data_IF_299705140463
#
_entry.id   IF_299705140463
#
_cell.length_a   1.000
_cell.length_b   1.000
_cell.length_c   1.000
_cell.angle_alpha   90.00
_cell.angle_beta   90.00
_cell.angle_gamma   90.00
#
_symmetry.space_group_name_H-M   'P 1'
#
loop_
_entity.id
_entity.type
_entity.pdbx_description
1 polymer ?
#
# COMPACT_ATOMS: atom_id res chain seq x y z
N UNK A 1 42.97 14.50 -12.68
CA UNK A 1 41.49 14.05 -12.47
C UNK A 1 40.90 13.46 -12.66
N UNK A 2 40.19 13.07 -14.69
CA UNK A 2 39.17 12.73 -14.58
C UNK A 2 39.54 11.41 -14.66
N UNK A 3 40.56 10.52 -14.62
CA UNK A 3 40.30 9.14 -14.51
C UNK A 3 40.16 8.71 -13.19
N UNK A 4 40.40 9.46 -12.03
CA UNK A 4 40.40 9.14 -10.58
C UNK A 4 38.97 9.28 -10.44
N UNK A 5 38.17 10.05 -10.55
CA UNK A 5 36.75 10.60 -10.70
C UNK A 5 36.24 9.15 -10.95
N UNK A 6 36.32 8.76 -12.64
CA UNK A 6 35.67 7.14 -12.91
C UNK A 6 35.64 6.32 -12.51
N UNK A 7 37.07 5.83 -11.98
CA UNK A 7 36.98 5.09 -11.20
C UNK A 7 36.32 5.25 -9.87
N UNK A 8 36.66 5.72 -9.09
CA UNK A 8 35.55 6.04 -7.89
C UNK A 8 34.38 6.21 -8.16
N UNK A 9 33.82 6.94 -9.32
CA UNK A 9 32.12 6.55 -9.46
C UNK A 9 31.68 5.24 -10.05
N UNK A 10 32.32 4.28 -10.60
CA UNK A 10 32.70 2.87 -11.10
C UNK A 10 32.90 1.98 -9.75
N UNK A 11 33.22 1.88 -9.11
CA UNK A 11 33.76 1.26 -7.71
C UNK A 11 32.43 1.93 -6.69
N UNK A 12 31.57 2.64 -6.64
CA UNK A 12 30.28 3.34 -6.19
C UNK A 12 29.11 2.64 -6.56
N UNK A 13 29.24 2.40 -7.70
CA UNK A 13 28.05 1.95 -9.07
C UNK A 13 28.54 0.01 -8.53
N UNK A 14 29.50 -0.33 -8.59
CA UNK A 14 29.73 -1.86 -8.45
C UNK A 14 29.92 -2.00 -6.80
N UNK A 15 29.68 -1.25 -5.87
CA UNK A 15 29.35 -1.68 -4.54
C UNK A 15 27.76 -1.45 -4.59
N UNK A 16 27.02 -0.23 -5.15
CA UNK A 16 26.06 -0.31 -5.28
C UNK A 16 25.23 -1.62 -5.47
N UNK A 17 25.48 -2.12 -6.85
CA UNK A 17 24.75 -3.03 -7.04
C UNK A 17 25.08 -4.36 -6.60
N UNK A 18 26.41 -4.26 -6.12
CA UNK A 18 26.51 -5.99 -5.09
C UNK A 18 25.76 -5.55 -4.04
N UNK A 19 25.26 -4.69 -3.13
CA UNK A 19 24.77 -4.43 -2.04
C UNK A 19 22.90 -4.35 -2.51
N UNK A 20 23.00 -4.15 -3.67
CA UNK A 20 21.53 -4.53 -4.53
C UNK A 20 21.47 -5.83 -5.09
N UNK A 21 21.88 -6.42 -5.87
CA UNK A 21 22.02 -7.79 -6.53
C UNK A 21 21.76 -8.95 -5.66
N UNK A 22 21.02 -9.91 -5.94
CA UNK A 22 20.60 -11.13 -4.92
C UNK A 22 21.30 -11.94 -5.19
N UNK A 23 23.01 -11.99 -5.64
CA UNK A 23 24.20 -12.37 -5.32
C UNK A 23 23.91 -13.52 -4.86
N UNK A 24 23.76 -13.35 -3.44
CA UNK A 24 23.42 -14.54 -2.58
C UNK A 24 22.33 -15.31 -2.68
N UNK A 25 21.07 -15.24 -3.50
CA UNK A 25 19.92 -16.06 -3.49
C UNK A 25 20.25 -16.92 -4.02
N UNK A 26 20.66 -18.38 -3.22
CA UNK A 26 20.28 -19.63 -3.96
C UNK A 26 19.53 -20.03 -4.84
N UNK A 27 18.55 -19.44 -4.84
CA UNK A 27 17.09 -19.92 -5.55
C UNK A 27 17.19 -19.58 -7.06
N UNK A 28 17.42 -17.99 -7.14
CA UNK A 28 18.13 -17.51 -8.31
C UNK A 28 19.35 -18.10 -9.03
N UNK A 29 20.22 -18.57 -8.40
CA UNK A 29 21.12 -19.21 -8.58
C UNK A 29 20.90 -20.82 -9.46
N UNK A 30 19.98 -21.51 -8.52
CA UNK A 30 19.85 -22.76 -8.90
C UNK A 30 18.24 -22.65 -10.46
N UNK A 31 17.85 -21.76 -10.14
CA UNK A 31 17.05 -21.17 -11.17
C UNK A 31 17.46 -21.59 -12.68
N UNK A 32 18.77 -20.95 -13.13
CA UNK A 32 19.40 -20.94 -14.30
C UNK A 32 19.19 -22.73 -15.16
N UNK A 33 19.60 -23.71 -13.93
CA UNK A 33 19.50 -25.14 -14.20
C UNK A 33 18.56 -25.89 -14.51
N UNK A 34 17.02 -24.78 -14.94
CA UNK A 34 16.08 -25.34 -15.54
C UNK A 34 15.70 -24.86 -17.30
N UNK A 35 16.75 -24.87 -17.41
CA UNK A 35 16.80 -24.87 -19.14
C UNK A 35 17.21 -26.51 -19.48
N UNK A 36 16.34 -26.63 -20.11
CA UNK A 36 16.18 -28.18 -20.71
C UNK A 36 18.21 -28.47 -21.47
N UNK A 37 18.74 -27.87 -21.62
CA UNK A 37 19.85 -28.18 -22.26
C UNK A 37 21.73 -28.08 -20.60
N UNK A 38 20.90 -27.58 -19.41
CA UNK A 38 21.24 -27.07 -18.93
C UNK A 38 21.40 -28.75 -17.65
N UNK A 39 20.12 -29.27 -17.93
CA UNK A 39 19.21 -30.73 -17.01
C UNK A 39 20.25 -31.74 -17.30
N UNK A 40 21.08 -31.81 -18.47
CA UNK A 40 22.58 -32.75 -19.11
C UNK A 40 23.60 -32.94 -17.69
N UNK A 41 23.20 -31.83 -17.04
CA UNK A 41 24.81 -31.54 -16.35
C UNK A 41 24.29 -32.01 -15.25
N UNK A 42 25.34 -33.20 -14.47
CA UNK A 42 25.19 -33.44 -12.68
C UNK A 42 25.09 -32.51 -11.88
N UNK A 43 25.43 -31.18 -11.92
CA UNK A 43 25.47 -30.28 -11.27
C UNK A 43 24.18 -29.44 -11.25
N UNK A 44 23.54 -29.33 -12.57
CA UNK A 44 22.08 -28.90 -12.28
C UNK A 44 21.27 -29.83 -12.04
N UNK A 45 21.29 -31.34 -11.69
CA UNK A 45 20.21 -32.05 -10.83
C UNK A 45 20.42 -31.73 -9.42
N UNK A 46 21.63 -31.41 -8.89
CA UNK A 46 21.72 -30.84 -7.62
C UNK A 46 21.33 -29.65 -7.42
N UNK A 47 21.24 -28.78 -8.33
CA UNK A 47 20.49 -27.40 -7.92
C UNK A 47 19.19 -27.42 -8.18
N UNK A 48 18.53 -28.46 -8.85
CA UNK A 48 17.28 -28.98 -8.77
C UNK A 48 16.50 -29.02 -7.63
N UNK A 49 17.32 -30.03 -6.89
CA UNK A 49 16.92 -30.84 -5.99
C UNK A 49 16.99 -29.51 -4.79
N UNK A 50 17.55 -29.02 -4.57
CA UNK A 50 17.85 -28.03 -3.50
C UNK A 50 16.62 -27.24 -3.74
N UNK A 51 16.38 -26.22 -4.94
CA UNK A 51 15.02 -25.80 -5.62
C UNK A 51 13.45 -26.61 -5.12
N UNK A 52 13.96 -27.69 -5.33
CA UNK A 52 12.71 -28.31 -4.96
C UNK A 52 12.21 -28.59 -3.66
N UNK A 53 13.08 -28.46 -2.68
CA UNK A 53 13.09 -28.36 -1.37
C UNK A 53 12.81 -26.88 -0.55
N UNK A 54 13.16 -26.35 -2.19
CA UNK A 54 12.18 -24.62 -1.16
C UNK A 54 10.83 -24.26 -1.62
N UNK A 55 10.66 -25.34 -2.51
CA UNK A 55 9.15 -25.10 -3.18
C UNK A 55 8.30 -26.35 -2.36
N UNK A 56 7.82 -26.18 -0.91
CA UNK A 56 7.33 -27.75 -0.73
C UNK A 56 5.87 -27.51 -0.89
N UNK A 57 5.22 -26.13 -1.35
CA UNK A 57 3.89 -26.08 -1.65
C UNK A 57 3.59 -26.93 -2.76
N UNK A 58 4.81 -26.91 -3.60
CA UNK A 58 4.44 -27.21 -5.27
C UNK A 58 5.11 -28.61 -5.17
N UNK A 59 6.15 -28.97 -4.56
CA UNK A 59 6.49 -30.66 -4.42
C UNK A 59 6.78 -31.08 -2.92
N UNK A 60 6.32 -31.43 -2.84
CA UNK A 60 5.80 -32.27 -1.18
C UNK A 60 7.43 -32.98 -1.07
N UNK A 61 8.24 -33.09 0.43
CA UNK A 61 9.06 -33.64 0.65
C UNK A 61 9.04 -35.02 -0.02
N UNK A 62 8.35 -35.88 0.12
CA UNK A 62 7.90 -37.03 -0.35
C UNK A 62 7.76 -37.26 -1.44
N UNK A 63 7.25 -36.46 -2.40
CA UNK A 63 7.82 -36.65 -3.55
C UNK A 63 8.82 -36.11 -4.58
N UNK A 64 9.62 -35.40 -4.19
CA UNK A 64 11.38 -35.01 -4.59
C UNK A 64 12.13 -36.06 -4.96
N UNK A 65 12.12 -37.24 -3.97
CA UNK A 65 13.18 -38.28 -4.78
C UNK A 65 12.34 -38.60 -6.20
N UNK A 66 10.80 -38.98 -6.05
CA UNK A 66 10.26 -39.13 -7.98
C UNK A 66 10.38 -38.43 -8.63
N UNK A 67 10.75 -37.22 -8.31
CA UNK A 67 10.81 -35.95 -9.17
C UNK A 67 12.00 -35.84 -9.85
N UNK A 68 13.35 -36.07 -8.96
CA UNK A 68 14.63 -36.45 -9.21
C UNK A 68 14.90 -37.93 -9.73
N UNK A 69 14.12 -38.64 -9.81
CA UNK A 69 14.74 -40.02 -10.66
C UNK A 69 13.47 -39.76 -11.80
N UNK A 70 12.56 -38.67 -12.32
CA UNK A 70 12.24 -38.18 -13.42
C UNK A 70 12.91 -37.12 -14.24
N UNK A 71 13.72 -36.38 -13.38
CA UNK A 71 14.50 -35.85 -13.85
C UNK A 71 15.71 -36.54 -14.59
N UNK A 72 16.56 -37.14 -14.07
CA UNK A 72 17.93 -38.07 -13.95
C UNK A 72 17.02 -38.69 -15.61
N UNK A 73 15.88 -39.51 -15.54
CA UNK A 73 15.63 -39.68 -16.71
C UNK A 73 15.73 -38.63 -18.01
N UNK A 74 15.05 -37.74 -17.56
CA UNK A 74 15.05 -36.93 -18.93
C UNK A 74 16.37 -36.01 -19.12
N UNK A 75 17.14 -36.14 -18.18
CA UNK A 75 18.78 -36.02 -18.54
C UNK A 75 19.22 -36.96 -19.68
N UNK A 76 19.03 -38.11 -19.91
CA UNK A 76 19.72 -39.04 -20.80
C UNK A 76 18.47 -38.80 -21.85
N UNK A 77 17.50 -38.31 -22.22
CA UNK A 77 16.92 -38.11 -23.54
C UNK A 77 17.37 -37.30 -24.15
N UNK A 78 17.13 -37.09 -25.82
CA UNK A 78 18.14 -36.51 -26.48
C UNK A 78 16.76 -35.50 -27.56
N UNK A 79 16.83 -34.13 -26.83
CA UNK A 79 16.00 -33.12 -27.08
C UNK A 79 17.14 -31.55 -27.80
N UNK A 80 16.43 -31.72 -29.19
CA UNK A 80 17.48 -30.92 -29.99
C UNK A 80 17.09 -28.80 -28.92
N UNK A 81 17.96 -28.20 -28.46
CA UNK A 81 17.99 -27.13 -28.20
C UNK A 81 18.19 -25.87 -29.07
N UNK A 82 17.04 -25.48 -29.69
CA UNK A 82 18.15 -23.89 -30.18
C UNK A 82 18.46 -23.07 -29.30
N UNK A 83 19.23 -22.66 -29.12
CA UNK A 83 19.76 -21.49 -27.85
C UNK A 83 18.94 -19.89 -28.24
N UNK A 84 18.11 -19.81 -29.37
CA UNK A 84 17.52 -18.75 -29.19
C UNK A 84 16.08 -19.14 -29.14
N UNK A 85 15.46 -20.36 -28.95
CA UNK A 85 14.36 -20.76 -28.68
C UNK A 85 14.00 -19.95 -27.06
N UNK A 86 12.49 -19.85 -27.08
CA UNK A 86 12.22 -19.42 -25.69
C UNK A 86 12.06 -20.65 -24.74
N UNK A 87 12.40 -20.07 -23.64
CA UNK A 87 12.22 -21.08 -22.61
C UNK A 87 11.18 -21.87 -22.57
N UNK A 88 9.82 -21.24 -22.59
CA UNK A 88 8.71 -22.04 -22.90
C UNK A 88 8.36 -22.54 -23.87
N UNK A 89 8.89 -22.43 -24.89
CA UNK A 89 8.82 -23.14 -26.36
C UNK A 89 9.53 -24.14 -26.08
N UNK A 90 10.95 -24.56 -25.66
CA UNK A 90 11.59 -25.79 -25.19
C UNK A 90 10.94 -26.78 -24.41
N UNK A 91 10.38 -26.09 -23.32
CA UNK A 91 9.87 -26.57 -22.34
C UNK A 91 8.59 -27.91 -23.03
N UNK A 92 7.77 -27.00 -23.70
CA UNK A 92 6.33 -27.43 -24.55
C UNK A 92 6.64 -28.90 -24.61
N UNK A 93 8.03 -28.94 -25.90
CA UNK A 93 8.33 -29.91 -26.57
C UNK A 93 8.36 -31.16 -25.35
N UNK A 94 8.98 -31.03 -24.08
CA UNK A 94 9.03 -32.17 -23.27
C UNK A 94 7.65 -32.54 -22.56
N UNK A 95 6.81 -31.28 -22.27
CA UNK A 95 5.23 -31.51 -21.90
C UNK A 95 4.42 -32.53 -22.72
N UNK A 96 4.97 -32.29 -23.90
CA UNK A 96 3.73 -32.96 -25.15
C UNK A 96 4.46 -34.27 -25.16
N UNK A 97 5.42 -35.30 -24.06
CA UNK A 97 5.87 -35.83 -24.27
C UNK A 97 4.44 -37.19 -23.47
N UNK A 98 4.68 -38.09 -24.11
CA UNK A 98 3.23 -38.91 -23.53
C UNK A 98 4.18 -40.83 -23.28
N UNK A 99 3.57 -40.75 -22.11
CA UNK A 99 4.21 -42.62 -21.68
C UNK A 99 3.25 -43.40 -22.75
N UNK A 100 3.66 -44.78 -22.38
CA UNK A 100 2.47 -45.72 -23.28
C UNK A 100 1.20 -45.77 -23.02
N UNK A 101 1.15 -45.45 -21.50
CA UNK A 101 -0.57 -45.44 -21.39
C UNK A 101 -1.27 -44.02 -21.42
N UNK A 102 -0.27 -43.38 -22.52
CA UNK A 102 -1.54 -42.28 -22.89
C UNK A 102 -0.85 -40.61 -21.68
N UNK A 103 -0.82 -41.37 -20.74
CA UNK A 103 -0.36 -40.19 -19.66
C UNK A 103 0.62 -39.12 -20.37
N UNK A 104 1.24 -38.17 -19.40
CA UNK A 104 2.28 -37.51 -19.60
C UNK A 104 3.43 -37.97 -19.16
N UNK A 105 4.72 -38.01 -19.58
CA UNK A 105 6.05 -38.84 -19.62
C UNK A 105 6.38 -38.78 -18.00
N UNK A 106 6.71 -37.18 -18.19
CA UNK A 106 7.07 -36.65 -16.23
C UNK A 106 6.33 -35.64 -15.89
N UNK A 107 5.33 -36.27 -15.15
CA UNK A 107 4.32 -35.72 -14.80
C UNK A 107 4.60 -34.60 -13.38
N UNK A 108 5.37 -35.02 -12.66
CA UNK A 108 6.34 -34.30 -11.53
C UNK A 108 7.01 -33.52 -12.30
N UNK A 109 7.73 -33.49 -13.16
CA UNK A 109 8.82 -32.54 -13.63
C UNK A 109 7.92 -31.71 -14.39
N UNK A 110 6.65 -31.64 -15.63
CA UNK A 110 6.39 -30.48 -15.65
C UNK A 110 5.58 -29.59 -14.97
N UNK A 111 5.14 -30.43 -14.00
CA UNK A 111 4.31 -29.71 -12.75
C UNK A 111 5.33 -28.70 -11.97
N UNK A 112 7.01 -29.10 -11.92
CA UNK A 112 7.40 -27.68 -10.95
C UNK A 112 8.24 -27.11 -11.87
N UNK A 113 8.14 -27.60 -13.39
CA UNK A 113 8.89 -26.20 -14.28
C UNK A 113 8.28 -25.25 -14.42
N UNK A 114 6.45 -25.54 -14.65
CA UNK A 114 5.49 -25.08 -14.67
C UNK A 114 5.84 -23.58 -13.86
N UNK A 115 5.59 -24.18 -12.32
CA UNK A 115 5.73 -23.85 -11.60
C UNK A 115 6.76 -22.75 -11.26
N UNK A 116 8.00 -23.04 -11.55
CA UNK A 116 9.35 -22.28 -11.54
C UNK A 116 9.40 -21.14 -13.26
N UNK A 117 8.71 -21.17 -14.16
CA UNK A 117 8.31 -20.73 -15.07
C UNK A 117 7.19 -19.40 -14.58
N UNK A 118 6.63 -19.84 -13.67
CA UNK A 118 5.37 -18.54 -13.57
C UNK A 118 5.95 -17.95 -12.75
N UNK A 119 7.53 -17.93 -12.05
CA UNK A 119 8.01 -16.87 -11.02
C UNK A 119 8.38 -15.58 -11.99
N UNK A 120 7.94 -14.45 -11.66
CA UNK A 120 8.15 -13.19 -12.36
C UNK A 120 9.87 -12.54 -12.26
N UNK A 121 10.13 -13.02 -13.25
CA UNK A 121 11.95 -12.25 -13.61
C UNK A 121 12.48 -11.01 -13.47
N UNK A 122 11.45 -9.97 -13.50
CA UNK A 122 11.52 -9.02 -13.00
C UNK A 122 10.21 -7.56 -12.41
N UNK A 123 10.73 -6.40 -12.73
CA UNK A 123 9.45 -5.60 -12.39
C UNK A 123 9.23 -4.80 -13.33
N UNK A 124 9.37 -5.48 -14.99
CA UNK A 124 8.93 -5.04 -16.06
C UNK A 124 7.46 -5.38 -16.31
N UNK A 125 7.00 -6.11 -15.63
CA UNK A 125 5.37 -6.72 -15.86
C UNK A 125 4.26 -5.83 -15.00
N UNK A 126 5.11 -5.50 -14.00
CA UNK A 126 4.67 -4.70 -12.98
C UNK A 126 4.80 -3.07 -13.19
N UNK A 127 5.68 -2.50 -14.00
CA UNK A 127 6.24 -1.28 -14.39
C UNK A 127 4.95 -1.13 -15.86
N UNK A 128 5.04 -2.10 -16.63
CA UNK A 128 3.80 -1.93 -17.51
C UNK A 128 2.84 -1.82 -17.34
N UNK A 129 2.02 -2.36 -16.18
CA UNK A 129 1.17 -2.54 -15.61
C UNK A 129 0.93 -0.73 -14.94
N UNK A 130 1.42 -0.38 -14.04
CA UNK A 130 1.73 1.15 -13.74
C UNK A 130 1.16 1.97 -15.17
N UNK A 131 2.24 1.79 -16.01
CA UNK A 131 1.79 2.51 -17.34
C UNK A 131 0.51 2.66 -17.99
N UNK A 132 -0.32 1.07 -17.91
CA UNK A 132 -1.34 1.27 -18.05
C UNK A 132 -2.58 1.79 -16.99
N UNK A 133 -1.74 1.72 -15.95
CA UNK A 133 -2.95 2.15 -15.03
C UNK A 133 -2.48 3.93 -14.90
N UNK A 134 -1.82 4.39 -15.66
CA UNK A 134 -1.36 5.93 -15.80
C UNK A 134 -2.09 6.16 -16.72
N UNK A 135 -2.37 5.19 -18.00
CA UNK A 135 -3.47 5.32 -18.94
C UNK A 135 -5.02 5.25 -18.81
N UNK A 136 -5.48 4.47 -17.77
CA UNK A 136 -6.42 4.44 -17.41
C UNK A 136 -6.87 5.60 -16.22
N UNK A 137 -5.74 6.29 -15.11
CA UNK A 137 -6.27 7.73 -14.58
C UNK A 137 -6.19 8.60 -15.02
N UNK A 138 -5.27 8.65 -16.50
CA UNK A 138 -4.79 10.08 -16.97
C UNK A 138 -6.77 11.16 -16.96
N UNK A 139 -7.51 10.63 -17.43
CA UNK A 139 -8.38 11.58 -17.02
C UNK A 139 -9.85 11.31 -16.28
N UNK A 140 -9.28 10.72 -15.64
CA UNK A 140 -10.13 9.57 -14.61
C UNK A 140 -9.43 9.52 -13.28
N UNK A 141 -9.13 10.41 -12.28
CA UNK A 141 -8.50 10.71 -11.11
C UNK A 141 -9.18 10.38 -9.90
N UNK A 142 -10.75 10.39 -9.91
CA UNK A 142 -11.50 10.05 -9.14
C UNK A 142 -11.57 8.88 -9.30
N UNK A 143 -11.41 7.84 -9.70
CA UNK A 143 -12.02 6.48 -9.71
C UNK A 143 -11.54 6.07 -8.07
N UNK A 144 -12.45 4.82 -7.78
CA UNK A 144 -12.21 4.31 -7.02
C UNK A 144 -10.97 2.99 -7.31
N UNK A 145 -10.54 2.58 -6.20
CA UNK A 145 -9.23 1.65 -6.41
C UNK A 145 -10.18 0.28 -6.79
N UNK A 146 -11.09 -0.07 -6.48
CA UNK A 146 -12.29 -1.10 -6.95
C UNK A 146 -12.43 -1.20 -7.88
N UNK A 147 -12.60 -0.13 -8.59
CA UNK A 147 -13.26 0.73 -9.83
C UNK A 147 -12.38 0.27 -11.10
N UNK A 148 -10.78 0.57 -10.61
CA UNK A 148 -9.40 0.63 -11.34
C UNK A 148 -9.29 -0.96 -11.11
N UNK A 149 -9.12 -1.70 -10.52
CA UNK A 149 -9.18 -3.11 -10.86
C UNK A 149 -10.34 -4.09 -11.28
N UNK A 150 -11.58 -3.33 -11.57
CA UNK A 150 -12.09 -3.94 -11.86
C UNK A 150 -12.00 -3.72 -13.79
N UNK A 151 -11.62 -2.54 -13.77
CA UNK A 151 -11.33 -2.15 -15.39
C UNK A 151 -9.98 -2.80 -15.88
N UNK A 152 -8.76 -3.18 -15.03
CA UNK A 152 -7.91 -3.95 -15.46
C UNK A 152 -8.48 -5.34 -15.62
N UNK A 153 -9.03 -5.96 -14.61
CA UNK A 153 -9.68 -7.59 -14.89
C UNK A 153 -10.06 -7.58 -16.14
N UNK A 154 -10.98 -6.62 -16.68
CA UNK A 154 -11.98 -6.72 -18.02
C UNK A 154 -10.60 -6.75 -19.04
N UNK A 155 -10.21 -5.43 -18.88
CA UNK A 155 -8.96 -5.49 -19.78
C UNK A 155 -8.27 -6.51 -20.55
N UNK A 156 -7.29 -6.91 -19.17
CA UNK A 156 -6.92 -8.44 -19.11
C UNK A 156 -7.09 -9.69 -19.85
N UNK A 157 -8.79 -9.81 -19.60
CA UNK A 157 -9.59 -10.40 -19.99
C UNK A 157 -9.92 -10.71 -21.97
N UNK A 158 -10.18 -9.08 -22.02
CA UNK A 158 -10.26 -9.29 -23.83
C UNK A 158 -9.53 -9.10 -24.21
N UNK A 159 -7.77 -8.46 -24.09
CA UNK A 159 -6.48 -8.67 -24.13
C UNK A 159 -6.05 -10.39 -24.97
N UNK A 160 -7.15 -11.55 -24.12
CA UNK A 160 -6.93 -12.94 -24.41
C UNK A 160 -7.61 -13.06 -25.44
N UNK A 161 -7.98 -12.48 -25.89
CA UNK A 161 -9.31 -12.57 -27.38
C UNK A 161 -8.56 -11.21 -28.52
N UNK A 162 -7.26 -10.98 -28.50
CA UNK A 162 -6.86 -10.68 -29.18
C UNK A 162 -7.37 -8.66 -29.55
N UNK A 163 -7.73 -8.56 -28.18
CA UNK A 163 -8.27 -7.28 -28.36
C UNK A 163 -9.96 -7.09 -28.55
N UNK A 164 -9.95 -8.03 -29.55
CA UNK A 164 -11.42 -8.19 -30.58
C UNK A 164 -13.05 -8.33 -29.42
N UNK A 165 -13.71 -7.40 -29.24
CA UNK A 165 -14.78 -7.53 -28.35
C UNK A 165 -15.83 -8.36 -28.83
N UNK A 166 -15.93 -8.44 -29.95
CA UNK A 166 -16.68 -9.73 -30.90
C UNK A 166 -16.18 -11.32 -30.19
N UNK A 167 -15.08 -11.18 -30.22
CA UNK A 167 -14.56 -12.56 -30.33
C UNK A 167 -14.84 -13.21 -28.41
N UNK A 168 -14.91 -12.06 -27.91
CA UNK A 168 -15.53 -12.32 -26.42
C UNK A 168 -16.78 -13.20 -26.19
N UNK A 169 -16.61 -14.49 -25.85
CA UNK A 169 -17.86 -15.05 -25.52
C UNK A 169 -18.24 -14.23 -23.97
N UNK A 170 -20.10 -13.84 -24.67
CA UNK A 170 -20.76 -13.66 -22.98
C UNK A 170 -21.18 -14.50 -22.63
N UNK A 171 -20.65 -15.24 -21.41
CA UNK A 171 -21.43 -16.15 -20.53
C UNK A 171 -22.71 -15.41 -19.75
N UNK A 172 -23.75 -16.69 -19.53
CA UNK A 172 -25.07 -16.38 -18.69
C UNK A 172 -24.75 -15.51 -17.48
N UNK A 173 -23.91 -15.87 -16.95
CA UNK A 173 -23.25 -14.88 -15.52
C UNK A 173 -23.10 -13.65 -15.46
N UNK A 174 -22.32 -13.32 -16.78
CA UNK A 174 -21.70 -11.48 -17.25
C UNK A 174 -23.34 -10.89 -17.18
N UNK A 175 -24.24 -11.46 -17.96
CA UNK A 175 -25.63 -11.24 -18.26
C UNK A 175 -26.16 -10.88 -16.84
N UNK A 176 -26.44 -11.75 -15.88
CA UNK A 176 -27.29 -12.00 -14.51
C UNK A 176 -26.21 -10.90 -13.75
N UNK A 177 -24.44 -10.81 -13.85
CA UNK A 177 -23.95 -9.80 -13.09
C UNK A 177 -24.38 -8.33 -13.64
N UNK A 178 -24.46 -8.17 -14.69
CA UNK A 178 -24.45 -6.54 -15.32
C UNK A 178 -25.48 -6.48 -15.17
N UNK A 179 -26.83 -7.46 -14.72
CA UNK A 179 -28.57 -6.75 -14.51
C UNK A 179 -28.24 -6.74 -13.06
N UNK A 180 -27.44 -7.02 -12.07
CA UNK A 180 -27.33 -6.95 -10.75
C UNK A 180 -26.54 -5.73 -10.60
N UNK A 181 -25.76 -5.07 -11.35
CA UNK A 181 -24.82 -4.07 -11.07
C UNK A 181 -25.27 -2.64 -10.45
N UNK A 182 -26.57 -1.94 -11.11
CA UNK A 182 -26.65 -0.67 -10.63
C UNK A 182 -27.44 -1.38 -8.88
N UNK A 183 -27.73 -2.53 -8.67
CA UNK A 183 -28.46 -2.76 -7.35
C UNK A 183 -27.49 -2.38 -6.76
N UNK A 184 -25.56 -3.11 -6.70
CA UNK A 184 -24.71 -3.69 -6.27
C UNK A 184 -24.09 -1.68 -5.68
N UNK A 185 -24.73 -1.14 -6.88
CA UNK A 185 -23.61 -0.02 -7.02
C UNK A 185 -24.66 1.20 -5.93
N UNK A 186 -25.76 1.00 -6.04
CA UNK A 186 -26.70 1.55 -5.06
C UNK A 186 -26.67 1.05 -3.44
N UNK A 187 -26.59 -0.12 -3.41
CA UNK A 187 -25.83 -0.31 -2.16
C UNK A 187 -24.53 0.67 -1.57
N UNK A 188 -23.44 0.95 -2.22
CA UNK A 188 -22.39 1.00 -2.07
C UNK A 188 -22.66 2.45 -1.98
N UNK A 189 -22.83 3.08 -2.94
CA UNK A 189 -23.54 4.26 -2.29
C UNK A 189 -24.05 4.57 -1.28
N UNK A 190 -25.16 3.86 -0.84
CA UNK A 190 -26.29 4.03 0.66
C UNK A 190 -24.63 3.35 1.74
N UNK A 191 -23.95 2.90 1.48
CA UNK A 191 -23.28 2.54 2.53
C UNK A 191 -21.78 3.45 2.61
N UNK A 192 -21.79 4.11 1.52
CA UNK A 192 -20.68 5.62 1.90
C UNK A 192 -21.08 6.59 2.46
N UNK A 193 -22.59 6.94 1.91
CA UNK A 193 -23.34 7.80 2.64
C UNK A 193 -23.15 7.73 4.06
N UNK A 194 -23.37 6.75 4.80
CA UNK A 194 -23.62 6.45 6.31
C UNK A 194 -22.53 7.13 7.10
N UNK A 195 -21.36 6.86 6.98
CA UNK A 195 -19.93 7.15 7.26
C UNK A 195 -19.56 8.50 7.10
N UNK A 196 -20.14 8.92 6.32
CA UNK A 196 -19.67 10.90 5.72
C UNK A 196 -20.47 11.41 6.55
N UNK A 197 -22.08 11.30 6.80
CA UNK A 197 -22.73 11.63 7.43
C UNK A 197 -22.44 11.53 8.71
N UNK A 198 -22.78 11.02 9.55
CA UNK A 198 -21.86 10.50 11.22
C UNK A 198 -20.90 11.32 11.12
N UNK A 199 -19.69 11.59 10.34
CA UNK A 199 -18.31 12.13 10.38
C UNK A 199 -18.46 13.38 10.79
N UNK A 200 -19.55 14.17 9.39
CA UNK A 200 -19.90 15.77 9.60
C UNK A 200 -20.88 16.12 10.58
N UNK A 201 -21.88 14.90 11.40
CA UNK A 201 -22.61 15.43 12.56
C UNK A 201 -21.56 15.52 13.36
N UNK A 202 -20.77 14.35 13.87
CA UNK A 202 -19.86 14.70 14.84
C UNK A 202 -18.27 15.84 14.90
N UNK A 203 -18.22 16.54 13.52
CA UNK A 203 -17.68 17.49 13.65
C UNK A 203 -18.54 18.65 13.59
N UNK A 204 -20.18 19.09 13.45
CA UNK A 204 -20.76 19.81 13.57
C UNK A 204 -20.68 20.04 15.27
N UNK A 205 -21.41 18.71 15.96
CA UNK A 205 -21.66 18.88 17.30
C UNK A 205 -20.01 19.22 18.17
N UNK A 206 -19.20 18.35 17.64
CA UNK A 206 -17.34 19.36 18.33
C UNK A 206 -17.31 21.03 18.08
N UNK A 207 -17.86 21.54 16.97
CA UNK A 207 -17.65 22.95 16.78
C UNK A 207 -18.16 23.51 17.15
N UNK A 208 -19.35 23.21 17.35
CA UNK A 208 -20.17 23.75 18.26
C UNK A 208 -19.96 23.92 19.63
N UNK A 209 -19.87 22.75 20.21
CA UNK A 209 -19.28 23.24 21.59
C UNK A 209 -18.22 23.51 22.03
N UNK A 210 -17.39 23.82 20.79
CA UNK A 210 -16.04 24.58 21.17
C UNK A 210 -16.14 26.19 20.99
N UNK A 211 -17.41 26.40 20.26
CA UNK A 211 -17.38 27.72 19.83
C UNK A 211 -18.61 28.43 21.20
N UNK A 212 -19.15 27.53 21.78
CA UNK A 212 -20.12 28.24 23.37
C UNK A 212 -18.78 28.15 24.35
N UNK A 213 -18.39 26.79 24.59
CA UNK A 213 -16.62 27.19 25.76
C UNK A 213 -15.92 28.73 25.33
N UNK A 214 -15.51 28.97 23.82
CA UNK A 214 -14.87 30.32 23.70
C UNK A 214 -15.72 31.59 24.26
N UNK A 215 -17.02 31.84 23.60
CA UNK A 215 -17.83 32.72 23.95
C UNK A 215 -18.40 32.90 25.80
N UNK A 216 -17.83 31.79 26.46
CA UNK A 216 -18.37 31.57 27.71
C UNK A 216 -16.68 32.33 28.58
N UNK A 217 -16.14 31.82 28.08
CA UNK A 217 -14.42 32.12 28.61
C UNK A 217 -14.40 33.97 27.96
N UNK A 218 -14.77 34.17 27.13
CA UNK A 218 -14.58 35.62 26.24
C UNK A 218 -15.46 36.53 27.28
N UNK A 219 -16.50 36.08 27.95
CA UNK A 219 -17.96 36.88 29.01
C UNK A 219 -17.23 36.90 30.17
N UNK A 220 -16.49 35.89 30.60
CA UNK A 220 -15.48 36.00 31.75
C UNK A 220 -14.37 37.32 31.97
N UNK A 221 -13.84 36.74 31.15
CA UNK A 221 -12.63 37.80 30.90
C UNK A 221 -13.36 39.66 30.86
N UNK A 222 -14.33 39.62 30.02
CA UNK A 222 -14.78 40.86 29.77
C UNK A 222 -15.81 41.35 30.97
N UNK A 223 -15.83 40.50 31.84
CA UNK A 223 -16.48 40.73 33.77
C UNK A 223 -15.41 41.12 34.22
N UNK A 224 -14.14 40.44 34.10
CA UNK A 224 -13.11 40.96 35.39
C UNK A 224 -12.34 41.44 34.60
N UNK A 225 -12.46 42.56 33.36
CA UNK A 225 -12.35 43.82 32.96
C UNK A 225 -12.89 44.57 33.78
N UNK A 226 -13.85 44.44 33.35
CA UNK A 226 -15.23 45.50 34.56
C UNK A 226 -14.96 45.98 35.62
N UNK A 227 -14.61 44.70 36.21
CA UNK A 227 -14.22 44.76 38.03
C UNK A 227 -13.00 45.59 38.03
N UNK A 228 -12.09 45.27 37.25
CA UNK A 228 -10.68 46.08 37.63
C UNK A 228 -10.69 47.45 36.85
N UNK A 229 -11.43 47.59 35.89
CA UNK A 229 -12.10 49.66 36.10
C UNK A 229 -12.94 49.80 36.94
N UNK A 230 -13.73 49.20 37.39
CA UNK A 230 -14.35 49.73 38.49
C UNK A 230 -13.58 50.10 40.18
N UNK A 231 -12.76 48.90 40.45
CA UNK A 231 -12.02 49.18 41.18
C UNK A 231 -10.39 49.99 41.43
N UNK A 232 -9.94 50.09 40.21
CA UNK A 232 -8.98 52.03 39.50
C UNK A 232 -10.02 52.92 39.88
N UNK A 233 -11.34 52.81 39.61
CA UNK A 233 -12.34 54.51 39.76
C UNK A 233 -12.42 54.32 41.30
N UNK A 234 -12.70 53.50 42.47
CA UNK A 234 -12.64 53.19 43.85
C UNK A 234 -11.74 53.78 44.27
N UNK A 235 -10.22 53.23 43.78
CA UNK A 235 -8.92 53.48 44.05
C UNK A 235 -9.46 55.28 44.20
N UNK A 236 -9.00 55.75 42.74
CA UNK A 236 -9.18 57.20 42.51
C UNK A 236 -9.62 57.62 43.22
N UNK A 237 -11.37 57.87 43.49
CA UNK A 237 -12.29 58.24 44.40
C UNK A 237 -11.52 58.33 45.87
N UNK A 238 -11.28 57.40 46.36
CA UNK A 238 -10.79 56.90 47.85
C UNK A 238 -9.66 57.84 47.96
N UNK A 239 -8.82 58.14 47.13
CA UNK A 239 -7.08 59.18 46.86
C UNK A 239 -7.78 60.62 47.01
N UNK A 240 -9.01 61.08 46.16
CA UNK A 240 -9.13 61.93 45.81
C UNK A 240 -9.97 62.55 47.49
N UNK A 241 -10.32 61.48 48.19
CA UNK A 241 -11.32 62.12 49.57
C UNK A 241 -10.83 61.76 50.72
N UNK A 242 -9.40 61.10 50.32
CA UNK A 242 -9.07 60.80 51.55
C UNK A 242 -9.36 59.42 52.63
N UNK A 243 -10.35 59.07 52.26
CA UNK A 243 -11.03 57.92 53.03
C UNK A 243 -10.33 56.27 52.73
N UNK A 244 -10.21 55.65 53.63
CA UNK A 244 -9.04 54.95 53.41
C UNK A 244 -9.79 53.63 53.19
N UNK A 245 -10.94 53.43 53.48
CA UNK A 245 -11.70 52.36 53.64
C UNK A 245 -12.39 51.83 51.83
N UNK A 246 -11.99 53.41 51.41
CA UNK A 246 -12.48 53.27 49.95
C UNK A 246 -11.37 52.93 49.07
N UNK A 247 -10.25 52.82 49.74
CA UNK A 247 -8.87 52.34 48.88
C UNK A 247 -8.73 50.89 49.72
N UNK A 248 -8.78 50.36 50.41
CA UNK A 248 -8.94 49.57 50.71
C UNK A 248 -9.84 47.91 50.41
N UNK A 249 -11.13 48.63 50.03
CA UNK A 249 -11.67 48.10 49.82
C UNK A 249 -11.71 48.13 47.85
N UNK A 250 -11.14 49.00 47.27
CA UNK A 250 -10.72 48.85 45.69
C UNK A 250 -9.05 47.88 45.31
N UNK A 251 -8.76 47.60 46.46
CA UNK A 251 -7.49 46.86 46.57
C UNK A 251 -8.00 45.90 46.40
N UNK A 252 -8.66 44.90 47.30
CA UNK A 252 -9.57 43.90 47.29
C UNK A 252 -9.95 43.96 46.15
N UNK A 253 -10.75 44.46 45.43
CA UNK A 253 -11.29 44.35 44.50
C UNK A 253 -10.08 43.87 42.95
N UNK A 254 -9.38 44.57 42.99
CA UNK A 254 -8.01 44.57 42.20
C UNK A 254 -7.52 43.34 42.24
N UNK A 255 -7.54 42.63 43.68
CA UNK A 255 -6.78 41.30 43.46
C UNK A 255 -7.97 40.22 43.02
N UNK A 256 -8.97 40.12 43.27
CA UNK A 256 -9.89 39.48 42.72
C UNK A 256 -10.10 39.29 41.33
N UNK A 257 -10.17 41.31 40.78
CA UNK A 257 -10.38 40.85 39.32
C UNK A 257 -9.00 40.26 38.83
N UNK A 258 -7.83 40.58 39.42
CA UNK A 258 -6.73 40.04 38.57
C UNK A 258 -6.63 38.40 38.61
N UNK A 259 -7.03 37.74 39.81
CA UNK A 259 -7.23 36.39 39.76
C UNK A 259 -8.13 35.99 38.98
N UNK A 260 -9.31 36.59 39.07
CA UNK A 260 -10.47 35.69 37.82
C UNK A 260 -10.28 36.12 36.68
N UNK A 261 -9.06 37.55 36.25
CA UNK A 261 -8.68 37.53 34.66
C UNK A 261 -7.38 36.21 34.67
N UNK A 262 -7.14 36.20 35.59
CA UNK A 262 -5.71 34.90 34.86
C UNK A 262 -6.07 33.92 34.70
N UNK A 263 -7.09 33.02 35.42
CA UNK A 263 -7.78 32.42 35.73
C UNK A 263 -8.00 31.72 34.64
N UNK A 264 -8.88 33.30 33.83
CA UNK A 264 -9.37 32.93 32.22
C UNK A 264 -8.57 32.69 31.51
N UNK A 265 -7.97 33.54 31.80
CA UNK A 265 -6.79 33.75 30.20
C UNK A 265 -5.59 32.19 30.49
N UNK A 266 -5.69 31.65 31.21
CA UNK A 266 -5.27 30.44 31.13
C UNK A 266 -6.10 29.39 30.43
N UNK A 267 -7.29 29.11 31.06
CA UNK A 267 -7.97 28.51 30.23
C UNK A 267 -8.23 28.91 28.58
N UNK A 268 -8.11 30.12 28.38
CA UNK A 268 -7.74 30.30 27.11
C UNK A 268 -6.55 29.96 26.52
N UNK A 269 -5.43 29.64 27.18
CA UNK A 269 -4.40 29.83 26.61
C UNK A 269 -4.75 27.82 26.18
N UNK A 270 -5.41 26.72 27.36
CA UNK A 270 -4.99 25.44 27.46
C UNK A 270 -6.36 25.79 26.29
N UNK A 271 -7.19 25.73 25.96
CA UNK A 271 -7.80 26.02 24.79
C UNK A 271 -7.20 25.87 23.46
N UNK A 272 -6.42 26.98 22.95
CA UNK A 272 -5.55 27.67 22.28
C UNK A 272 -4.21 26.19 21.66
N UNK A 273 -3.88 25.65 22.67
CA UNK A 273 -2.54 24.65 22.78
C UNK A 273 -3.76 23.75 22.70
N UNK A 274 -4.42 23.28 23.00
CA UNK A 274 -5.33 22.05 22.44
C UNK A 274 -5.61 22.10 21.24
N UNK A 275 -5.93 23.23 20.40
CA UNK A 275 -6.27 23.42 19.04
C UNK A 275 -4.78 23.34 17.99
N UNK A 276 -3.32 23.49 18.64
CA UNK A 276 -2.27 23.52 17.77
C UNK A 276 -2.20 22.37 17.58
N UNK A 277 -2.30 20.84 19.00
CA UNK A 277 -1.92 19.95 18.79
C UNK A 277 -2.87 18.84 17.83
N UNK A 278 -3.94 19.55 17.59
CA UNK A 278 -4.95 18.51 16.80
C UNK A 278 -4.90 18.77 15.39
N UNK A 279 -4.00 19.60 14.75
CA UNK A 279 -3.94 20.04 13.24
C UNK A 279 -2.67 19.13 12.66
N UNK A 280 -1.68 18.48 13.41
CA UNK A 280 -0.86 17.70 13.16
C UNK A 280 -0.94 15.93 12.74
#
# INVERSE_FOLDING_TARGET
>A
MFRIGARSFYIHVAKYLLSRLPFGNEVLKDLKSIHPSAVKEESAIVALRNLAQQVPEVVPPQEVSALMDELTLLSTEEFSSNPHERLDDAWQHIFSLLSKDGGPKYPRTVKFVKAMLSLAHGNADVERGFSENRRLLHERSNLSIASVNGLRATKSFCSRYGQDASAVPIKPDMIKAVKGSFKKYQECVSAECEPSAKKAKLHQDSVGSKVDEQRSIQIDIDSAKKMLANAELLIAKGMKAKKFDDIESGQALLKEGQAKLASSLSKLEDLKKKKSCARL
#
